data_IF_914914043052
#
_entry.id   IF_914914043052
#
_cell.length_a   1.000
_cell.length_b   1.000
_cell.length_c   1.000
_cell.angle_alpha   90.00
_cell.angle_beta   90.00
_cell.angle_gamma   90.00
#
_symmetry.space_group_name_H-M   'P 1'
#
loop_
_entity.id
_entity.type
_entity.pdbx_description
1 polymer ?
#
# COMPACT_ATOMS: atom_id res chain seq x y z
N UNK A 1 -17.07 28.76 -3.14
CA UNK A 1 -17.22 27.38 -2.54
C UNK A 1 -16.53 27.79 -1.14
N UNK A 2 -17.08 27.47 0.23
CA UNK A 2 -16.87 27.96 1.23
C UNK A 2 -15.82 27.10 1.75
N UNK A 3 -14.45 27.92 1.96
CA UNK A 3 -13.31 26.64 2.55
C UNK A 3 -13.37 26.88 3.58
N UNK A 4 -14.34 27.01 4.67
CA UNK A 4 -14.51 26.38 5.89
C UNK A 4 -15.38 24.68 5.60
N UNK A 5 -15.61 24.51 4.80
CA UNK A 5 -16.55 23.13 4.76
C UNK A 5 -15.12 22.25 4.27
N UNK A 6 -13.79 22.78 3.99
CA UNK A 6 -13.17 21.46 3.21
C UNK A 6 -12.01 21.65 3.83
N UNK A 7 -11.77 22.38 5.38
CA UNK A 7 -10.66 22.46 6.44
C UNK A 7 -11.07 20.81 7.11
N UNK A 8 -12.39 20.57 7.61
CA UNK A 8 -12.62 19.46 8.79
C UNK A 8 -12.37 17.99 7.53
N UNK A 9 -12.72 18.18 6.06
CA UNK A 9 -12.56 16.74 5.46
C UNK A 9 -10.80 16.56 4.96
N UNK A 10 -9.79 17.71 5.34
CA UNK A 10 -8.72 17.86 5.00
C UNK A 10 -7.73 16.86 6.53
N UNK A 11 -8.24 17.17 7.57
CA UNK A 11 -8.08 16.44 8.65
C UNK A 11 -8.19 15.23 8.73
N UNK A 12 -9.86 14.92 8.23
CA UNK A 12 -10.22 13.25 8.16
C UNK A 12 -9.41 12.63 7.30
N UNK A 13 -9.00 13.25 5.80
CA UNK A 13 -8.36 12.61 5.07
C UNK A 13 -7.02 12.24 5.52
N UNK A 14 -6.33 13.25 6.19
CA UNK A 14 -4.86 13.19 7.10
C UNK A 14 -5.13 11.82 8.01
N UNK A 15 -6.20 12.23 9.02
CA UNK A 15 -6.28 10.68 10.22
C UNK A 15 -6.74 9.58 9.22
N UNK A 16 -7.26 9.17 8.45
CA UNK A 16 -7.55 7.97 7.38
C UNK A 16 -5.61 7.52 6.70
N UNK A 17 -5.38 8.89 6.08
CA UNK A 17 -3.76 8.36 5.87
C UNK A 17 -2.68 7.82 6.59
N UNK A 18 -2.65 8.49 8.36
CA UNK A 18 -1.92 8.24 9.42
C UNK A 18 -2.28 6.71 9.91
N UNK A 19 -3.35 6.54 9.99
CA UNK A 19 -4.43 5.28 10.79
C UNK A 19 -3.80 3.79 9.96
N UNK A 20 -4.02 4.41 8.47
CA UNK A 20 -3.32 3.50 7.06
C UNK A 20 -1.88 3.12 7.41
N UNK A 21 -1.11 4.09 7.38
CA UNK A 21 0.29 3.91 7.48
C UNK A 21 0.77 3.06 8.80
N UNK A 22 -0.18 3.56 10.21
CA UNK A 22 0.16 2.18 11.00
C UNK A 22 0.00 1.14 10.62
N UNK A 23 -1.05 0.66 10.05
CA UNK A 23 -1.48 -0.62 9.77
C UNK A 23 -0.61 -1.05 9.23
N UNK A 24 0.08 -0.46 7.85
CA UNK A 24 0.95 -0.28 6.67
C UNK A 24 2.35 -1.07 7.36
N UNK A 25 3.05 -0.28 8.32
CA UNK A 25 4.00 -0.95 9.33
C UNK A 25 3.89 -1.53 9.85
N UNK A 26 2.70 -1.85 10.29
CA UNK A 26 2.53 -3.07 11.53
C UNK A 26 2.38 -4.15 10.92
N UNK A 27 1.52 -4.56 9.43
CA UNK A 27 1.96 -5.34 8.41
C UNK A 27 3.06 -5.76 8.36
N UNK A 28 3.82 -4.57 7.67
CA UNK A 28 5.37 -4.94 7.58
C UNK A 28 6.38 -5.92 8.51
N UNK A 29 6.04 -4.97 9.82
CA UNK A 29 6.46 -5.53 11.10
C UNK A 29 6.15 -7.33 10.90
N UNK A 30 5.10 -7.79 10.89
CA UNK A 30 4.77 -9.17 10.60
C UNK A 30 5.43 -9.73 9.82
N UNK A 31 5.51 -9.46 8.47
CA UNK A 31 5.88 -10.15 7.64
C UNK A 31 7.29 -10.21 7.68
N UNK A 32 7.87 -9.45 8.54
CA UNK A 32 9.38 -9.19 8.40
C UNK A 32 9.77 -10.65 9.56
N UNK A 33 8.79 -10.65 10.58
CA UNK A 33 9.03 -11.62 11.50
C UNK A 33 8.44 -12.68 10.98
N UNK A 34 7.87 -12.88 9.98
CA UNK A 34 7.73 -14.28 9.67
C UNK A 34 8.67 -14.52 8.35
N UNK A 35 9.48 -13.79 7.91
CA UNK A 35 10.78 -13.98 6.76
C UNK A 35 11.90 -14.42 7.38
N UNK A 36 11.78 -13.71 8.80
CA UNK A 36 13.55 -14.08 9.55
C UNK A 36 12.77 -15.57 10.34
N UNK A 37 11.86 -16.16 10.49
CA UNK A 37 11.78 -17.23 10.87
C UNK A 37 11.87 -18.75 9.79
N UNK A 38 11.32 -18.24 8.21
CA UNK A 38 11.71 -19.23 7.14
C UNK A 38 12.62 -18.84 6.40
N UNK A 39 13.63 -18.49 6.22
CA UNK A 39 14.73 -18.26 5.45
C UNK A 39 14.81 -19.17 4.52
N UNK A 40 14.23 -20.45 4.54
CA UNK A 40 14.29 -21.54 3.22
C UNK A 40 13.03 -21.69 2.74
N UNK A 41 12.19 -20.71 2.99
CA UNK A 41 10.98 -20.72 2.38
C UNK A 41 10.64 -19.49 1.38
N UNK A 42 11.47 -18.74 0.84
CA UNK A 42 11.49 -18.20 0.00
C UNK A 42 12.08 -18.29 -1.39
N UNK A 43 12.34 -18.99 -1.81
CA UNK A 43 12.30 -20.10 -2.74
C UNK A 43 11.10 -20.55 -2.95
N UNK A 44 10.51 -21.07 -2.45
CA UNK A 44 9.18 -22.14 -2.93
C UNK A 44 8.19 -20.97 -2.79
N UNK A 45 7.98 -19.56 -2.60
CA UNK A 45 7.01 -18.65 -3.26
C UNK A 45 7.14 -18.74 -4.48
N UNK A 46 8.30 -18.73 -5.63
CA UNK A 46 8.41 -18.83 -6.95
C UNK A 46 7.54 -19.98 -7.33
N UNK A 47 7.07 -21.24 -6.43
CA UNK A 47 6.11 -22.45 -7.47
C UNK A 47 4.82 -21.91 -7.58
N UNK A 48 4.39 -21.12 -7.39
CA UNK A 48 3.47 -20.66 -7.64
C UNK A 48 3.04 -19.33 -8.65
N UNK A 49 2.99 -19.61 -9.86
CA UNK A 49 3.13 -18.51 -11.11
C UNK A 49 2.05 -17.72 -10.68
N UNK A 50 0.54 -18.13 -10.79
CA UNK A 50 -0.74 -17.56 -10.51
C UNK A 50 -0.51 -16.17 -9.55
N UNK A 51 0.46 -16.67 -8.05
CA UNK A 51 0.31 -15.60 -6.87
C UNK A 51 1.42 -14.66 -7.26
N UNK A 52 2.47 -14.98 -7.92
CA UNK A 52 3.51 -13.92 -8.32
C UNK A 52 2.84 -13.05 -9.27
N UNK A 53 1.86 -13.63 -10.13
CA UNK A 53 1.69 -12.36 -10.76
C UNK A 53 0.81 -11.38 -10.08
N UNK A 54 -0.12 -11.64 -9.11
CA UNK A 54 -0.82 -10.70 -8.34
C UNK A 54 0.06 -10.02 -7.81
N UNK A 55 1.11 -10.51 -6.55
CA UNK A 55 1.90 -9.53 -6.08
C UNK A 55 2.93 -8.63 -7.00
N UNK A 56 2.96 -9.51 -8.43
CA UNK A 56 3.57 -8.00 -8.93
C UNK A 56 2.50 -7.26 -9.63
N UNK A 57 1.34 -7.46 -9.82
CA UNK A 57 0.40 -6.75 -10.33
C UNK A 57 0.07 -5.86 -9.41
N UNK A 58 0.12 -6.13 -8.13
CA UNK A 58 -0.20 -5.40 -6.77
C UNK A 58 1.45 -3.66 -6.98
N UNK A 59 2.31 -4.44 -6.88
CA UNK A 59 3.54 -3.48 -6.86
C UNK A 59 3.24 -2.65 -7.78
N UNK A 60 3.11 -3.11 -9.30
CA UNK A 60 2.90 -2.15 -10.70
C UNK A 60 1.79 -1.14 -10.70
N UNK A 61 0.50 -1.62 -9.73
CA UNK A 61 -0.04 -0.74 -9.66
C UNK A 61 -0.26 0.33 -8.45
N UNK A 62 0.92 -0.18 -7.83
CA UNK A 62 1.22 0.88 -6.13
C UNK A 62 2.62 1.55 -7.28
N UNK A 63 2.97 1.57 -7.68
CA UNK A 63 3.96 1.87 -9.04
C UNK A 63 3.70 3.31 -9.67
N UNK A 64 2.16 2.83 -10.21
CA UNK A 64 2.11 3.55 -11.14
C UNK A 64 0.83 4.75 -10.18
N UNK A 65 0.16 4.50 -9.28
CA UNK A 65 -0.31 5.07 -8.27
C UNK A 65 0.79 6.48 -7.87
N UNK A 66 2.17 5.75 -7.66
CA UNK A 66 3.09 6.99 -7.14
C UNK A 66 3.23 7.97 -8.16
N UNK A 67 3.41 6.98 -9.36
CA UNK A 67 4.17 7.96 -10.61
C UNK A 67 2.84 9.47 -10.90
N UNK A 68 1.22 8.36 -10.73
CA UNK A 68 0.54 10.04 -10.98
C UNK A 68 0.58 11.13 -10.14
N UNK A 69 0.65 10.15 -8.86
CA UNK A 69 0.54 11.75 -7.99
C UNK A 69 2.06 12.67 -7.86
N UNK A 70 2.72 11.90 -8.67
CA UNK A 70 4.34 12.62 -8.82
C UNK A 70 3.61 13.54 -9.98
N UNK A 71 2.84 13.53 -10.84
CA UNK A 71 2.67 14.33 -12.15
C UNK A 71 1.90 14.96 -11.80
N UNK A 72 0.43 14.49 -10.62
CA UNK A 72 -0.44 15.48 -10.37
C UNK A 72 0.41 16.85 -8.86
N UNK A 73 1.24 16.31 -8.54
CA UNK A 73 2.03 17.34 -7.31
C UNK A 73 2.60 18.40 -8.20
N UNK A 74 3.43 17.65 -9.58
CA UNK A 74 4.15 18.86 -10.50
C UNK A 74 2.71 19.51 -11.23
N UNK A 75 1.86 18.81 -12.03
CA UNK A 75 1.01 19.64 -12.49
C UNK A 75 0.14 20.45 -11.76
N UNK A 76 -0.52 20.35 -10.75
CA UNK A 76 -1.66 20.76 -10.73
C UNK A 76 -1.72 21.44 -9.19
N UNK A 77 -0.59 20.75 -8.18
CA UNK A 77 -0.27 20.91 -6.88
C UNK A 77 -1.70 21.13 -5.89
N UNK A 78 -2.94 20.28 -6.31
CA UNK A 78 -3.72 20.25 -5.50
C UNK A 78 -3.43 19.16 -4.11
N UNK A 79 -3.09 19.72 -3.57
CA UNK A 79 -3.08 19.08 -1.96
C UNK A 79 -4.43 17.78 -1.76
N UNK A 80 -5.59 17.96 -2.32
CA UNK A 80 -6.29 17.29 -1.69
C UNK A 80 -6.61 15.68 -2.95
N UNK A 81 -5.63 16.09 -3.83
CA UNK A 81 -6.00 14.61 -4.69
C UNK A 81 -4.40 13.88 -4.59
N UNK A 82 -3.71 14.66 -4.58
CA UNK A 82 -2.54 14.29 -3.67
C UNK A 82 -2.72 13.26 -2.53
N UNK A 83 -3.22 13.92 -1.28
CA UNK A 83 -3.38 13.22 -0.23
C UNK A 83 -4.83 12.02 -0.32
N UNK A 84 -5.25 11.92 -1.18
CA UNK A 84 -6.26 10.66 -2.29
C UNK A 84 -5.52 9.65 -2.74
N UNK A 85 -4.90 9.69 -3.26
CA UNK A 85 -4.27 9.36 -4.19
C UNK A 85 -2.54 8.29 -3.25
N UNK A 86 -2.29 9.15 -2.68
CA UNK A 86 -1.71 8.72 -1.31
C UNK A 86 -2.48 7.31 -0.40
N UNK A 87 -3.54 7.70 -0.05
CA UNK A 87 -4.53 6.77 0.96
C UNK A 87 -4.33 5.85 -0.18
N UNK A 88 -4.66 5.68 -1.42
CA UNK A 88 -5.08 4.51 -2.44
C UNK A 88 -3.97 3.73 -2.04
N UNK A 89 -2.89 4.22 -2.54
CA UNK A 89 -1.52 3.54 -2.84
C UNK A 89 -1.02 3.16 -1.11
N UNK A 90 -1.87 3.57 -0.17
CA UNK A 90 -1.15 3.14 0.98
C UNK A 90 -2.16 1.36 1.06
N UNK A 91 -3.48 1.38 0.42
CA UNK A 91 -4.32 0.59 0.66
C UNK A 91 -3.73 -0.97 -0.47
N UNK A 92 -3.69 -0.38 -1.68
CA UNK A 92 -2.92 -0.95 -2.33
C UNK A 92 -1.75 -2.15 -1.98
N UNK A 93 -0.94 -0.91 -1.07
CA UNK A 93 0.47 -1.73 -0.23
C UNK A 93 0.24 -2.58 0.63
N UNK A 94 -1.73 -2.13 1.46
CA UNK A 94 -1.48 -2.74 2.87
C UNK A 94 -1.68 -4.54 2.39
N UNK A 95 -2.57 -4.15 0.97
CA UNK A 95 -3.26 -5.42 0.24
C UNK A 95 -1.45 -6.88 0.07
N UNK A 96 -0.83 -5.29 -0.93
CA UNK A 96 0.24 -6.46 -1.35
C UNK A 96 0.93 -7.37 0.12
N UNK A 97 1.09 -6.60 0.97
CA UNK A 97 1.51 -6.86 2.24
C UNK A 97 0.68 -8.20 2.51
N UNK A 98 -0.60 -8.14 2.80
CA UNK A 98 -1.15 -8.71 3.41
C UNK A 98 -1.34 -10.42 2.25
N UNK A 99 -1.19 -10.17 1.31
CA UNK A 99 -1.10 -11.22 0.26
C UNK A 99 0.18 -12.05 -0.02
N UNK A 100 1.55 -11.45 0.89
CA UNK A 100 2.30 -11.79 0.63
C UNK A 100 2.72 -12.88 1.82
N UNK A 101 2.10 -12.35 2.95
CA UNK A 101 1.87 -13.02 4.39
C UNK A 101 0.92 -14.30 4.13
N UNK A 102 -0.04 -14.17 3.42
CA UNK A 102 -0.71 -15.22 3.21
C UNK A 102 0.22 -16.69 2.57
N UNK A 103 0.79 -16.21 1.40
CA UNK A 103 1.69 -16.88 0.29
C UNK A 103 2.94 -17.73 1.34
N UNK A 104 3.37 -16.74 2.39
CA UNK A 104 4.56 -17.34 3.29
C UNK A 104 4.11 -18.27 4.06
N UNK A 105 2.83 -17.80 4.80
CA UNK A 105 2.22 -19.20 5.37
C UNK A 105 1.84 -20.23 4.98
N UNK A 106 2.27 -20.74 3.65
CA UNK A 106 1.65 -22.08 3.34
C UNK A 106 0.31 -22.28 2.36
N UNK A 107 -0.17 -21.23 2.26
CA UNK A 107 -2.02 -20.84 1.76
C UNK A 107 -2.66 -22.45 1.90
N UNK A 108 -3.33 -21.98 2.61
CA UNK A 108 -5.00 -22.40 2.39
C UNK A 108 -5.90 -21.69 1.79
#
# INVERSE_FOLDING_TARGET
MDLSSLVPNLLVQRLLGFTLGLVLFYAALKLLNELKNKEIAISMVFLHKNRMIIIFSLLFISGLLSFVTGLIYVFIGNGIYIERLLNINAIVLLIFVVSLQRIMKGGK
#
